data_IF_973619288677
#
_entry.id   IF_973619288677
#
_cell.length_a   1.000
_cell.length_b   1.000
_cell.length_c   1.000
_cell.angle_alpha   90.00
_cell.angle_beta   90.00
_cell.angle_gamma   90.00
#
_symmetry.space_group_name_H-M   'P 1'
#
loop_
_entity.id
_entity.type
_entity.pdbx_description
1 polymer ?
#
# COMPACT_ATOMS: atom_id res chain seq x y z
N UNK A 1 6.98 -23.34 0.07
CA UNK A 1 7.98 -22.42 0.72
C UNK A 1 7.36 -22.17 2.41
N UNK A 2 6.35 -21.66 2.73
CA UNK A 2 6.17 -21.27 3.91
C UNK A 2 6.97 -22.23 5.11
N UNK A 3 5.79 -23.73 4.67
CA UNK A 3 5.15 -24.51 5.75
C UNK A 3 7.29 -25.03 5.82
N UNK A 4 7.80 -25.07 4.93
CA UNK A 4 8.94 -25.28 4.88
C UNK A 4 10.33 -25.21 5.38
N UNK A 5 10.26 -23.25 5.27
CA UNK A 5 10.90 -22.45 5.61
C UNK A 5 10.89 -21.82 6.63
N UNK A 6 9.86 -22.34 7.53
CA UNK A 6 9.03 -21.65 8.62
C UNK A 6 8.72 -20.01 8.82
N UNK A 7 8.24 -19.49 6.99
CA UNK A 7 8.00 -17.84 6.96
C UNK A 7 7.29 -18.01 7.97
N UNK A 8 7.75 -16.26 8.61
CA UNK A 8 6.99 -15.42 9.44
C UNK A 8 6.28 -14.39 8.69
N UNK A 9 6.59 -13.96 7.85
CA UNK A 9 5.80 -12.54 7.19
C UNK A 9 5.82 -13.17 5.93
N UNK A 10 4.72 -13.14 4.77
CA UNK A 10 4.52 -13.50 3.91
C UNK A 10 3.71 -11.92 2.80
N UNK A 11 4.47 -11.65 2.27
CA UNK A 11 3.65 -10.39 1.65
C UNK A 11 4.13 -10.57 -0.07
N UNK A 12 3.28 -10.25 -0.87
CA UNK A 12 2.73 -10.60 -2.15
C UNK A 12 1.52 -9.54 -2.86
N UNK A 13 1.59 -9.57 -4.29
CA UNK A 13 0.30 -8.96 -4.69
C UNK A 13 -0.97 -9.45 -5.23
N UNK A 14 -2.15 -8.76 -4.66
CA UNK A 14 -3.34 -9.09 -4.96
C UNK A 14 -3.77 -9.95 -5.99
N UNK A 15 -3.25 -9.49 -7.28
CA UNK A 15 -3.17 -10.26 -8.83
C UNK A 15 -2.68 -11.95 -8.47
N UNK A 16 -1.47 -12.22 -7.64
CA UNK A 16 -1.02 -13.64 -7.31
C UNK A 16 -2.14 -14.06 -6.21
N UNK A 17 -2.78 -13.57 -4.98
CA UNK A 17 -3.48 -14.11 -4.40
C UNK A 17 -4.83 -14.61 -5.57
N UNK A 18 -5.24 -13.60 -6.22
CA UNK A 18 -6.55 -14.12 -6.72
C UNK A 18 -5.94 -15.63 -7.60
N UNK A 19 -5.10 -15.33 -7.94
CA UNK A 19 -4.06 -16.87 -8.91
C UNK A 19 -4.41 -18.21 -8.20
N UNK A 20 -4.08 -17.81 -6.94
CA UNK A 20 -4.11 -18.84 -5.93
C UNK A 20 -5.35 -19.30 -5.47
N UNK A 21 -6.20 -18.02 -5.55
CA UNK A 21 -7.67 -18.57 -5.10
C UNK A 21 -8.12 -19.56 -5.70
N UNK A 22 -8.18 -19.40 -7.61
CA UNK A 22 -8.55 -20.17 -8.10
C UNK A 22 -8.24 -21.31 -8.06
N UNK A 23 -6.93 -21.90 -7.72
CA UNK A 23 -6.83 -23.45 -7.52
C UNK A 23 -7.28 -24.06 -6.44
N UNK A 24 -8.36 -23.09 -5.47
CA UNK A 24 -8.84 -23.55 -4.19
C UNK A 24 -7.88 -23.93 -3.06
N UNK A 25 -8.96 -23.81 -1.69
CA UNK A 25 -8.66 -24.04 -0.34
C UNK A 25 -7.32 -25.11 0.12
N UNK A 26 -7.36 -25.78 -0.71
CA UNK A 26 -6.95 -27.60 -0.19
C UNK A 26 -5.39 -27.44 -0.29
N UNK A 27 -4.95 -26.57 -1.32
CA UNK A 27 -3.80 -26.52 -1.43
C UNK A 27 -2.95 -25.62 -0.10
N UNK A 28 -3.61 -24.95 0.84
CA UNK A 28 -3.35 -24.16 1.78
C UNK A 28 -3.47 -24.75 2.75
N UNK A 29 -4.68 -25.19 3.02
CA UNK A 29 -4.75 -26.26 4.59
C UNK A 29 -4.43 -27.27 4.87
N UNK A 30 -3.59 -27.99 3.14
CA UNK A 30 -2.81 -28.96 3.66
C UNK A 30 -0.97 -28.78 4.33
N UNK A 31 -1.24 -27.37 4.16
CA UNK A 31 0.17 -26.80 4.61
C UNK A 31 0.18 -26.56 5.95
N UNK A 32 1.43 -26.21 6.74
CA UNK A 32 1.56 -25.70 8.34
C UNK A 32 2.23 -24.62 7.90
N UNK A 33 0.72 -23.60 8.06
CA UNK A 33 1.33 -22.16 8.44
C UNK A 33 1.43 -21.29 9.32
N UNK A 34 1.77 -21.95 10.42
CA UNK A 34 1.42 -21.52 12.26
C UNK A 34 2.65 -20.87 12.44
N UNK A 35 3.64 -20.41 11.52
CA UNK A 35 4.86 -19.71 11.81
C UNK A 35 4.59 -18.55 11.03
N UNK A 36 3.40 -17.96 10.04
CA UNK A 36 3.26 -16.80 9.44
C UNK A 36 2.23 -16.41 11.12
N UNK A 37 2.80 -14.93 11.34
CA UNK A 37 2.49 -13.81 12.01
C UNK A 37 2.23 -12.77 11.30
N UNK A 38 2.38 -11.93 9.88
CA UNK A 38 2.17 -11.45 9.18
C UNK A 38 2.24 -11.46 8.07
N UNK A 39 1.05 -11.11 6.95
CA UNK A 39 0.39 -11.12 5.93
C UNK A 39 0.76 -9.48 5.37
N UNK A 40 1.28 -9.48 3.96
CA UNK A 40 0.85 -8.08 3.23
C UNK A 40 1.08 -8.23 2.20
N UNK A 41 0.34 -6.85 1.24
CA UNK A 41 0.03 -6.78 0.21
C UNK A 41 0.92 -5.40 -0.67
N UNK A 42 1.15 -5.42 -1.74
CA UNK A 42 1.32 -4.75 -2.76
C UNK A 42 1.46 -4.45 -4.48
N UNK A 43 0.96 -3.71 -4.73
CA UNK A 43 1.51 -3.44 -6.42
C UNK A 43 0.09 -2.83 -6.96
N UNK A 44 -1.04 -3.24 -6.14
CA UNK A 44 -2.50 -2.51 -6.57
C UNK A 44 -3.48 -2.93 -5.23
N UNK A 45 -4.38 -2.13 -5.22
CA UNK A 45 -5.70 -2.33 -4.18
C UNK A 45 -6.14 -3.59 -3.82
N UNK A 46 -6.02 -4.32 -2.75
CA UNK A 46 -6.50 -5.56 -2.54
C UNK A 46 -8.15 -5.34 -2.39
N UNK A 47 -8.95 -6.23 -3.31
CA UNK A 47 -10.37 -6.04 -2.77
C UNK A 47 -10.56 -7.15 -1.77
N UNK A 48 -11.67 -6.40 -1.11
CA UNK A 48 -11.96 -7.16 0.31
C UNK A 48 -12.70 -8.90 -0.46
N UNK A 49 -12.72 -9.36 -1.47
CA UNK A 49 -12.93 -11.00 -0.96
C UNK A 49 -11.50 -11.46 -1.24
N UNK A 50 -10.39 -11.26 -1.66
CA UNK A 50 -9.07 -11.52 -1.48
C UNK A 50 -8.28 -11.13 -0.46
N UNK A 51 -8.85 -10.03 0.48
CA UNK A 51 -8.70 -9.59 1.50
C UNK A 51 -8.86 -10.58 2.56
N UNK A 52 -10.35 -11.04 2.80
CA UNK A 52 -10.58 -12.19 2.97
C UNK A 52 -10.82 -13.41 3.38
N UNK A 53 -9.92 -13.53 1.88
CA UNK A 53 -9.63 -15.05 1.48
C UNK A 53 -8.16 -15.04 2.24
N UNK A 54 -7.44 -13.77 2.21
CA UNK A 54 -5.49 -14.22 2.67
C UNK A 54 -6.06 -13.60 4.32
N UNK A 55 -6.96 -13.23 5.05
CA UNK A 55 -6.42 -13.31 6.33
C UNK A 55 -7.49 -14.56 6.26
N UNK A 56 -8.55 -15.19 6.59
CA UNK A 56 -9.02 -16.79 7.31
C UNK A 56 -8.29 -17.71 6.16
N UNK A 57 -7.95 -17.66 5.42
CA UNK A 57 -7.45 -18.91 4.58
C UNK A 57 -5.78 -19.31 4.48
N UNK A 58 -5.41 -18.02 4.79
CA UNK A 58 -3.91 -17.96 4.75
C UNK A 58 -3.12 -17.81 5.99
N UNK A 59 -3.90 -16.91 6.72
CA UNK A 59 -3.41 -16.17 7.88
C UNK A 59 -4.71 -16.83 8.72
N UNK A 60 -5.01 -17.82 8.52
CA UNK A 60 -5.87 -18.58 9.41
C UNK A 60 -6.53 -17.45 11.15
N UNK A 61 -7.10 -16.26 10.43
CA UNK A 61 -8.08 -14.95 11.21
C UNK A 61 -6.88 -14.76 12.19
N UNK A 62 -5.75 -14.87 12.11
CA UNK A 62 -4.84 -14.45 13.65
C UNK A 62 -3.79 -13.53 12.90
N UNK A 63 -3.48 -13.41 11.20
CA UNK A 63 -2.34 -12.11 10.78
C UNK A 63 -2.97 -11.34 10.56
N UNK A 64 -2.24 -10.29 11.18
CA UNK A 64 -3.02 -9.02 10.90
C UNK A 64 -2.64 -8.89 8.76
N UNK A 65 -2.99 -7.94 8.03
CA UNK A 65 -2.41 -7.90 6.97
C UNK A 65 -1.98 -6.51 6.82
N UNK A 66 -1.30 -6.15 6.15
CA UNK A 66 -0.60 -5.19 6.02
C UNK A 66 -0.62 -4.60 4.35
N UNK A 67 -1.98 -3.46 3.69
CA UNK A 67 -1.52 -3.39 2.71
C UNK A 67 -0.92 -2.15 2.59
N UNK A 68 0.02 -1.94 1.28
CA UNK A 68 1.10 -0.74 1.44
C UNK A 68 1.09 -0.09 0.03
N UNK A 69 0.80 1.00 0.33
CA UNK A 69 1.48 1.97 -0.81
C UNK A 69 2.41 2.58 -1.10
N UNK A 70 3.34 2.29 -1.90
CA UNK A 70 4.65 2.80 -2.45
C UNK A 70 4.58 2.95 -3.92
N UNK A 71 5.87 3.57 -4.22
CA UNK A 71 6.24 3.37 -5.49
C UNK A 71 7.49 3.02 -5.83
N UNK A 72 8.29 2.61 -6.67
CA UNK A 72 9.77 2.73 -7.00
C UNK A 72 10.47 3.80 -6.60
N UNK A 73 9.96 4.89 -7.03
CA UNK A 73 10.24 6.39 -6.64
C UNK A 73 10.29 6.82 -5.43
N UNK A 74 9.38 5.95 -4.78
CA UNK A 74 9.93 6.81 -3.54
C UNK A 74 10.79 6.38 -2.67
N UNK A 75 11.50 5.01 -2.61
CA UNK A 75 12.63 4.02 -2.36
C UNK A 75 11.90 4.02 -1.11
N UNK A 76 10.96 3.32 -0.50
CA UNK A 76 9.85 2.55 0.14
C UNK A 76 8.90 3.00 0.70
N UNK A 77 7.97 2.59 1.37
CA UNK A 77 6.57 2.43 2.15
C UNK A 77 6.20 3.71 2.28
N UNK A 78 5.31 4.47 2.07
CA UNK A 78 5.00 5.88 2.42
C UNK A 78 3.75 5.32 3.19
N UNK A 79 2.45 4.55 3.28
CA UNK A 79 1.11 4.55 3.39
C UNK A 79 1.17 3.41 4.06
N UNK A 80 0.47 2.86 5.46
CA UNK A 80 0.82 1.73 5.72
C UNK A 80 0.31 1.41 7.19
N UNK A 81 -0.45 0.62 7.29
CA UNK A 81 -0.95 0.58 9.22
C UNK A 81 0.18 -0.18 9.46
N UNK A 82 0.75 -0.10 10.98
CA UNK A 82 1.38 -0.36 12.25
C UNK A 82 0.30 -1.47 12.30
N UNK A 83 1.27 -3.19 12.24
CA UNK A 83 0.65 -4.06 12.45
C UNK A 83 -0.01 -4.44 14.27
N UNK A 84 -1.02 -4.37 15.01
CA UNK A 84 -1.32 -4.39 16.24
C UNK A 84 -1.89 -2.85 16.76
N UNK A 85 -1.29 -2.19 15.79
CA UNK A 85 -1.80 -0.27 16.46
C UNK A 85 -2.48 -0.28 15.54
N UNK A 86 -3.14 -0.09 14.59
CA UNK A 86 -3.98 0.33 13.38
C UNK A 86 -4.58 -0.70 13.13
N UNK A 87 -6.08 -0.09 13.36
CA UNK A 87 -7.08 -1.47 12.70
C UNK A 87 -7.19 -1.41 11.27
N UNK A 88 -7.31 -2.54 11.17
CA UNK A 88 -7.11 -2.33 9.69
C UNK A 88 -8.26 -3.18 8.75
N UNK A 89 -8.45 -2.60 7.10
CA UNK A 89 -9.75 -2.93 6.06
C UNK A 89 -9.14 -2.80 5.59
N UNK A 90 -10.20 -4.11 4.29
CA UNK A 90 -10.01 -4.24 2.87
C UNK A 90 -9.77 -3.28 2.13
N UNK A 91 -8.90 -3.28 1.38
CA UNK A 91 -9.07 -1.73 0.38
C UNK A 91 -8.04 -0.94 0.42
N UNK A 92 -7.78 -0.45 1.81
CA UNK A 92 -7.20 0.59 2.60
C UNK A 92 -5.39 0.25 3.00
N UNK A 93 -4.69 1.24 2.27
CA UNK A 93 -2.93 1.19 2.80
C UNK A 93 -3.48 2.02 3.98
N UNK A 94 -4.56 2.69 4.41
CA UNK A 94 -5.02 3.31 6.16
C UNK A 94 -4.28 5.07 6.03
N UNK A 95 -3.06 4.86 7.38
CA UNK A 95 -2.54 5.49 7.76
C UNK A 95 -0.65 5.87 7.26
N UNK A 96 -0.85 7.22 6.87
CA UNK A 96 0.58 7.69 6.61
C UNK A 96 1.74 7.21 7.48
N UNK A 97 3.22 6.69 6.40
CA UNK A 97 3.96 6.43 7.48
C UNK A 97 4.85 7.46 8.26
N UNK A 98 5.47 7.59 8.97
CA UNK A 98 6.24 8.24 9.95
C UNK A 98 6.50 9.51 9.04
N UNK A 99 6.56 10.69 9.57
CA UNK A 99 6.88 12.10 8.66
C UNK A 99 6.48 12.40 7.30
N UNK A 100 5.57 11.40 6.66
CA UNK A 100 4.73 11.10 5.34
C UNK A 100 3.27 12.05 5.29
N UNK A 101 3.64 12.77 4.31
CA UNK A 101 2.73 14.25 4.61
C UNK A 101 1.70 14.03 2.99
N UNK A 102 0.70 12.95 3.03
CA UNK A 102 -0.04 13.08 1.62
C UNK A 102 -0.88 13.19 1.68
N UNK A 103 -1.50 14.64 0.96
CA UNK A 103 -2.36 15.15 0.90
C UNK A 103 -3.34 14.69 -0.64
N UNK A 104 -4.33 14.99 -0.88
CA UNK A 104 -5.46 15.24 -2.11
C UNK A 104 -5.38 16.32 -2.96
N UNK A 105 -5.41 16.12 -4.37
CA UNK A 105 -5.61 17.54 -4.76
C UNK A 105 -6.31 17.45 -5.91
N UNK A 106 -7.56 18.88 -6.34
CA UNK A 106 -7.78 18.98 -7.56
C UNK A 106 -7.14 18.77 -8.29
N UNK A 107 -7.36 18.74 -9.90
CA UNK A 107 -7.58 19.02 -11.08
C UNK A 107 -6.28 20.06 -11.46
N UNK A 108 -7.12 21.38 -10.42
CA UNK A 108 -6.17 22.86 -10.56
C UNK A 108 -5.36 22.76 -9.60
N UNK A 109 -4.73 21.37 -8.41
CA UNK A 109 -3.78 21.90 -7.73
C UNK A 109 -3.94 22.32 -6.22
N UNK A 110 -5.68 22.43 -6.04
CA UNK A 110 -6.26 22.84 -4.90
C UNK A 110 -6.12 21.62 -3.71
N UNK A 111 -5.76 21.98 -2.37
CA UNK A 111 -6.45 20.96 -1.48
C UNK A 111 -7.53 20.53 -0.91
N UNK A 112 -7.63 19.05 -0.99
CA UNK A 112 -8.89 19.02 -0.81
C UNK A 112 -8.56 18.42 0.35
N UNK A 113 -9.54 19.05 1.40
CA UNK A 113 -9.22 18.74 2.97
C UNK A 113 -10.95 17.45 3.16
N UNK A 114 -10.65 17.16 4.72
CA UNK A 114 -11.96 16.63 4.89
C UNK A 114 -11.75 14.98 5.06
N UNK A 115 -12.74 14.39 5.27
CA UNK A 115 -13.02 12.59 4.78
C UNK A 115 -14.39 12.51 3.87
N UNK A 116 -14.35 11.19 2.91
CA UNK A 116 -14.85 11.11 2.39
C UNK A 116 -14.78 12.08 1.05
N UNK A 117 -13.60 11.99 0.81
CA UNK A 117 -12.95 12.72 -0.50
C UNK A 117 -12.12 11.82 -1.24
N UNK A 118 -11.93 12.19 -2.75
CA UNK A 118 -11.06 11.45 -3.70
C UNK A 118 -10.55 12.79 -4.12
N UNK A 119 -9.20 12.74 -4.98
CA UNK A 119 -8.43 13.56 -5.69
C UNK A 119 -7.07 12.65 -6.17
N UNK A 120 -6.10 13.68 -6.46
CA UNK A 120 -4.98 13.21 -7.15
C UNK A 120 -3.75 13.23 -5.53
N UNK A 121 -3.46 12.04 -5.41
CA UNK A 121 -2.45 11.66 -4.41
C UNK A 121 -1.01 12.65 -4.94
N UNK A 122 -0.99 13.82 -3.90
CA UNK A 122 0.54 14.08 -4.12
C UNK A 122 1.35 14.24 -2.38
N UNK A 123 2.70 14.51 -2.38
CA UNK A 123 2.93 14.47 -0.89
C UNK A 123 3.57 15.98 -0.77
N UNK A 124 3.54 16.81 0.58
CA UNK A 124 3.68 17.81 1.19
C UNK A 124 4.95 18.03 1.22
N UNK A 125 5.90 17.22 1.81
CA UNK A 125 6.60 17.47 2.37
C UNK A 125 7.54 16.26 1.66
N UNK A 126 9.19 16.51 1.91
CA UNK A 126 10.01 15.57 1.41
C UNK A 126 10.16 14.44 2.39
N UNK A 127 10.63 13.19 2.35
CA UNK A 127 10.69 12.19 3.08
C UNK A 127 12.18 11.71 2.93
N UNK A 128 12.82 10.85 3.91
CA UNK A 128 14.12 10.23 3.79
C UNK A 128 14.64 9.31 2.86
N UNK A 129 13.70 8.78 2.48
CA UNK A 129 13.80 7.47 0.94
C UNK A 129 13.45 8.40 -0.21
N UNK A 130 12.81 9.86 -0.11
CA UNK A 130 12.89 10.27 -2.00
C UNK A 130 13.63 10.24 -2.95
N UNK A 131 13.89 10.05 -3.63
CA UNK A 131 14.79 9.77 -4.89
C UNK A 131 15.30 11.50 -4.85
N UNK A 132 16.60 11.38 -5.24
CA UNK A 132 17.13 13.27 -5.56
C UNK A 132 17.09 13.44 -6.97
N UNK A 133 17.01 12.67 -7.93
CA UNK A 133 17.37 12.61 -9.37
C UNK A 133 16.92 11.34 -10.05
N UNK A 134 16.84 11.55 -11.29
CA UNK A 134 16.75 10.19 -12.64
C UNK A 134 18.08 10.18 -12.89
N UNK A 135 19.23 9.23 -13.30
CA UNK A 135 20.72 9.59 -13.24
C UNK A 135 20.27 9.72 -14.61
N UNK A 136 21.34 10.57 -14.68
CA UNK A 136 21.87 10.91 -16.09
C UNK A 136 20.86 12.06 -16.25
N UNK A 137 19.56 12.56 -15.67
CA UNK A 137 18.68 13.44 -16.31
C UNK A 137 17.69 14.35 -15.34
N UNK A 138 18.44 14.92 -14.35
CA UNK A 138 17.72 15.91 -13.42
C UNK A 138 16.64 16.64 -14.16
N UNK A 139 16.89 16.83 -15.40
CA UNK A 139 15.85 17.65 -16.00
C UNK A 139 14.03 17.41 -15.89
N UNK A 140 13.78 16.12 -16.04
CA UNK A 140 13.10 15.11 -16.66
C UNK A 140 12.43 14.77 -15.12
N UNK A 141 13.23 14.06 -13.80
CA UNK A 141 12.98 14.52 -12.53
C UNK A 141 12.23 15.73 -12.39
N UNK A 142 12.44 16.97 -12.62
CA UNK A 142 11.63 17.88 -12.02
C UNK A 142 10.49 17.89 -12.73
N UNK A 143 10.07 17.78 -14.18
CA UNK A 143 9.34 18.14 -15.28
C UNK A 143 8.37 16.84 -14.57
N UNK A 144 9.20 15.64 -14.46
CA UNK A 144 7.65 14.83 -14.14
C UNK A 144 6.60 14.69 -12.58
N UNK A 145 7.46 14.84 -11.64
CA UNK A 145 7.16 14.59 -10.33
C UNK A 145 6.76 16.20 -9.68
N UNK A 146 7.56 17.07 -10.16
CA UNK A 146 7.13 18.64 -9.50
C UNK A 146 6.53 19.60 -10.24
N UNK A 147 6.62 19.74 -12.06
CA UNK A 147 5.85 20.44 -13.04
C UNK A 147 4.32 20.55 -12.94
N UNK A 148 3.83 19.39 -12.36
CA UNK A 148 2.14 19.47 -12.93
C UNK A 148 1.43 20.34 -11.65
N UNK A 149 2.07 20.22 -10.61
CA UNK A 149 1.84 20.86 -9.15
C UNK A 149 3.17 21.24 -8.33
N UNK A 150 3.60 22.60 -8.67
CA UNK A 150 4.86 23.22 -8.00
C UNK A 150 4.64 23.02 -6.38
N UNK A 151 5.77 22.96 -5.90
CA UNK A 151 5.56 22.57 -4.28
C UNK A 151 5.29 21.08 -3.86
N UNK A 152 5.07 20.49 -4.39
CA UNK A 152 4.00 18.98 -3.97
C UNK A 152 4.82 17.66 -5.24
N UNK A 153 5.26 16.90 -4.37
CA UNK A 153 5.30 15.63 -4.96
C UNK A 153 4.32 14.78 -5.74
N UNK A 154 4.35 14.80 -7.04
CA UNK A 154 3.16 14.49 -7.73
C UNK A 154 3.46 12.70 -7.80
N UNK A 155 2.36 11.97 -7.37
CA UNK A 155 2.46 10.68 -7.87
C UNK A 155 1.73 10.11 -9.23
N UNK A 156 1.32 10.62 -9.79
CA UNK A 156 1.05 9.89 -10.83
C UNK A 156 -0.87 9.02 -10.60
N UNK A 157 -0.88 8.84 -8.85
CA UNK A 157 -2.03 8.59 -8.48
C UNK A 157 -2.92 9.07 -8.36
N UNK A 158 -4.47 8.51 -8.47
CA UNK A 158 -5.73 9.07 -7.33
C UNK A 158 -5.77 8.37 -6.33
N UNK A 159 -6.50 8.80 -5.64
CA UNK A 159 -6.85 8.41 -3.92
C UNK A 159 -7.63 8.62 -3.47
N UNK A 160 -8.62 7.99 -2.89
CA UNK A 160 -9.45 8.11 -1.35
C UNK A 160 -9.14 8.11 -0.19
N UNK A 161 -10.10 9.45 0.67
CA UNK A 161 -9.54 8.99 1.94
C UNK A 161 -11.04 8.80 2.50
N UNK A 162 -10.97 8.07 2.90
CA UNK A 162 -12.47 7.50 3.36
C UNK A 162 -13.18 8.06 5.08
N UNK A 163 -14.54 7.44 5.63
CA UNK A 163 -14.87 8.58 6.33
C UNK A 163 -14.14 7.96 7.43
N UNK A 164 -13.42 7.41 7.70
CA UNK A 164 -12.25 7.43 9.02
C UNK A 164 -10.93 8.04 8.89
N UNK A 165 -10.69 8.68 7.59
CA UNK A 165 -9.67 9.76 7.03
C UNK A 165 -8.29 8.09 6.50
N UNK A 166 -8.88 7.04 6.11
CA UNK A 166 -7.71 6.31 5.90
C UNK A 166 -7.59 5.99 4.14
#
# INVERSE_FOLDING_TARGET
VVDKHKVNQFYTAPTALRALMKEGDDWVKSKDLSSLKLLGTVGEPIKEPEWKWYFNIVGNGNCPIVDTWWQTETGGILISPLPGATPTKPGSATLPFFSVQPILLSEEGKEIDGNDVSGLLALKTSWPGQMRTIYGDHARFIEVYFSQFPGYYFTGDGAKRDEDGY
#
